data_IF_759246656630
#
_entry.id   IF_759246656630
#
_cell.length_a   1.000
_cell.length_b   1.000
_cell.length_c   1.000
_cell.angle_alpha   90.00
_cell.angle_beta   90.00
_cell.angle_gamma   90.00
#
_symmetry.space_group_name_H-M   'P 1'
#
loop_
_entity.id
_entity.type
_entity.pdbx_description
1 polymer ?
#
# COMPACT_ATOMS: atom_id res chain seq x y z
N UNK A 1 -10.69 35.95 61.34
CA UNK A 1 -10.92 35.78 60.04
C UNK A 1 -9.64 36.50 59.48
N UNK A 2 -8.65 35.80 59.02
CA UNK A 2 -7.39 35.95 58.65
C UNK A 2 -7.65 36.24 56.74
N UNK A 3 -8.08 36.96 56.24
CA UNK A 3 -7.78 37.56 54.82
C UNK A 3 -6.35 37.06 54.04
N UNK A 4 -5.82 35.52 53.89
CA UNK A 4 -4.99 35.21 52.80
C UNK A 4 -4.98 35.98 51.81
N UNK A 5 -4.30 36.89 51.91
CA UNK A 5 -4.01 38.48 50.73
C UNK A 5 -2.51 37.53 50.41
N UNK A 6 -3.01 36.19 49.35
CA UNK A 6 -2.13 35.35 48.89
C UNK A 6 -2.58 35.80 47.65
N UNK A 7 -1.29 36.24 46.79
CA UNK A 7 -1.12 37.00 45.22
C UNK A 7 -1.24 35.28 45.09
N UNK A 8 -2.49 34.96 44.30
CA UNK A 8 -2.19 33.77 43.28
C UNK A 8 -1.69 34.10 41.98
N UNK A 9 -0.56 33.83 41.78
CA UNK A 9 0.90 33.96 41.12
C UNK A 9 0.37 32.69 39.65
N UNK A 10 -0.34 31.95 39.82
CA UNK A 10 -0.89 30.59 38.69
C UNK A 10 -2.23 30.56 38.46
N UNK A 11 -2.72 30.38 37.51
CA UNK A 11 -3.93 29.63 37.26
C UNK A 11 -4.66 28.21 38.01
N UNK A 12 -5.75 28.21 38.42
CA UNK A 12 -5.88 26.88 39.32
C UNK A 12 -5.68 25.34 37.85
N UNK A 13 -5.39 24.49 38.66
CA UNK A 13 -5.14 23.40 37.95
C UNK A 13 -3.73 23.89 36.63
N UNK A 14 -2.95 25.09 37.30
CA UNK A 14 -1.78 24.92 35.82
C UNK A 14 -0.81 23.76 35.97
N UNK A 15 -0.36 23.64 37.44
CA UNK A 15 0.65 22.48 37.81
C UNK A 15 0.33 21.24 37.25
N UNK A 16 -0.71 20.54 37.12
CA UNK A 16 -2.01 19.50 36.31
C UNK A 16 -1.97 19.99 35.13
N UNK A 17 -2.60 20.82 34.47
CA UNK A 17 -2.03 21.32 33.18
C UNK A 17 -0.97 20.82 32.59
N UNK A 18 0.27 21.44 33.21
CA UNK A 18 1.83 21.41 32.50
C UNK A 18 2.32 19.98 32.90
N UNK A 19 1.78 19.11 33.21
CA UNK A 19 2.10 18.11 33.68
C UNK A 19 1.62 17.21 32.45
N UNK A 20 0.40 17.15 32.48
CA UNK A 20 -0.36 16.26 31.44
C UNK A 20 0.54 16.54 29.80
N UNK A 21 0.53 18.35 29.67
CA UNK A 21 1.27 18.63 28.53
C UNK A 21 2.73 18.25 28.11
N UNK A 22 3.66 17.72 29.60
CA UNK A 22 4.47 17.76 29.47
C UNK A 22 4.78 15.83 29.05
N UNK A 23 3.71 15.20 29.28
CA UNK A 23 3.32 13.32 29.48
C UNK A 23 2.94 13.28 27.80
N UNK A 24 1.65 14.37 27.27
CA UNK A 24 1.74 14.44 25.63
C UNK A 24 2.84 14.71 24.52
N UNK A 25 3.63 15.33 25.22
CA UNK A 25 4.93 15.85 24.51
C UNK A 25 6.04 14.56 24.63
N UNK A 26 5.66 13.77 25.30
CA UNK A 26 6.52 12.68 25.72
C UNK A 26 5.79 11.38 24.69
N UNK A 27 4.68 11.41 24.58
CA UNK A 27 4.34 10.40 23.34
C UNK A 27 4.81 10.91 22.29
N UNK A 28 4.53 12.24 22.03
CA UNK A 28 5.10 12.59 20.90
C UNK A 28 6.42 12.30 20.29
N UNK A 29 7.20 12.19 21.15
CA UNK A 29 9.08 12.14 20.98
C UNK A 29 8.93 10.54 21.07
N UNK A 30 8.28 9.73 21.86
CA UNK A 30 8.05 8.06 20.94
C UNK A 30 7.33 7.83 19.66
N UNK A 31 6.38 8.79 19.86
CA UNK A 31 5.58 8.49 17.73
C UNK A 31 6.94 8.88 16.88
N UNK A 32 7.53 9.62 17.40
CA UNK A 32 8.05 10.59 16.34
C UNK A 32 9.54 9.22 16.29
N UNK A 33 9.89 8.92 17.51
CA UNK A 33 10.95 7.31 17.08
C UNK A 33 10.03 6.51 16.39
N UNK A 34 8.55 6.06 16.50
CA UNK A 34 8.40 5.03 15.99
C UNK A 34 8.23 5.59 14.16
N UNK A 35 7.68 6.65 14.20
CA UNK A 35 8.29 7.21 12.81
C UNK A 35 9.05 7.38 12.14
N UNK A 36 10.17 7.06 12.62
CA UNK A 36 11.86 7.37 12.40
C UNK A 36 12.09 5.69 12.10
N UNK A 37 11.73 4.75 12.74
CA UNK A 37 11.68 3.67 12.41
C UNK A 37 11.08 3.07 10.93
N UNK A 38 9.68 3.43 11.36
CA UNK A 38 9.05 3.30 9.66
C UNK A 38 9.79 3.87 8.72
N UNK A 39 10.38 5.36 8.81
CA UNK A 39 10.83 5.60 7.73
C UNK A 39 12.35 5.07 7.22
N UNK A 40 12.43 4.24 7.92
CA UNK A 40 14.07 3.57 7.62
C UNK A 40 13.73 1.81 7.21
N UNK A 41 12.58 1.83 6.85
CA UNK A 41 12.15 0.55 6.68
C UNK A 41 11.64 0.67 5.03
N UNK A 42 11.05 1.82 4.75
CA UNK A 42 10.41 2.32 3.36
C UNK A 42 11.23 3.60 2.91
N UNK A 43 11.65 4.07 1.80
CA UNK A 43 11.99 5.10 0.87
C UNK A 43 10.85 6.05 1.57
N UNK A 44 11.48 7.50 1.57
CA UNK A 44 10.90 8.76 2.23
C UNK A 44 9.68 8.91 0.66
N UNK A 45 9.50 8.09 -0.68
CA UNK A 45 8.37 8.41 -1.35
C UNK A 45 8.02 7.13 -1.86
N UNK A 46 7.92 6.00 -1.01
CA UNK A 46 7.50 4.81 -1.35
C UNK A 46 6.01 4.99 -0.65
N UNK A 47 5.51 5.25 -2.24
CA UNK A 47 3.89 4.71 -1.89
C UNK A 47 3.15 3.31 -1.70
N UNK A 48 4.06 2.30 -1.49
CA UNK A 48 3.51 1.25 -1.44
C UNK A 48 2.23 1.44 -0.35
N UNK A 49 1.53 0.42 -0.89
CA UNK A 49 0.08 -0.28 0.78
C UNK A 49 0.84 -0.29 1.71
N UNK A 50 2.12 -1.37 2.09
CA UNK A 50 2.97 -1.51 3.27
C UNK A 50 3.00 -0.20 3.66
N UNK A 51 4.20 0.46 2.84
CA UNK A 51 4.83 1.59 3.47
C UNK A 51 3.46 2.71 4.26
N UNK A 52 2.39 2.94 2.97
CA UNK A 52 1.52 3.92 3.48
C UNK A 52 0.64 3.91 4.52
N UNK A 53 0.08 2.29 4.88
CA UNK A 53 -0.23 2.24 6.09
C UNK A 53 0.63 1.87 7.29
N UNK A 54 1.72 1.86 7.25
CA UNK A 54 2.85 2.05 8.76
C UNK A 54 2.82 3.14 8.49
N UNK A 55 3.06 4.13 8.06
CA UNK A 55 2.69 5.68 7.90
C UNK A 55 1.24 6.58 8.94
N UNK A 56 0.43 5.76 8.36
CA UNK A 56 -0.71 5.95 8.66
C UNK A 56 -0.84 5.46 9.84
N UNK A 57 -0.57 4.90 10.42
CA UNK A 57 -0.73 3.52 12.04
C UNK A 57 -0.20 4.53 12.33
N UNK A 58 0.85 4.95 12.59
CA UNK A 58 2.08 6.30 13.85
C UNK A 58 1.06 7.77 13.43
N UNK A 59 0.93 8.29 12.52
CA UNK A 59 -0.15 9.07 12.65
C UNK A 59 -0.87 9.80 12.86
N UNK A 60 -2.04 7.99 12.95
CA UNK A 60 -3.51 8.46 13.70
C UNK A 60 -2.92 8.49 14.99
N UNK A 61 -1.96 7.75 15.24
CA UNK A 61 -1.52 7.86 17.06
C UNK A 61 -1.13 9.36 17.35
N UNK A 62 0.06 10.13 16.65
CA UNK A 62 -0.24 11.33 16.26
C UNK A 62 -1.35 12.53 16.60
N UNK A 63 -2.17 11.87 15.38
CA UNK A 63 -3.26 12.88 15.89
C UNK A 63 -4.03 12.89 16.94
N UNK A 64 -4.25 11.52 17.99
CA UNK A 64 -5.53 11.51 18.93
C UNK A 64 -4.32 12.27 19.79
N UNK A 65 -3.01 12.02 20.58
CA UNK A 65 -2.11 12.95 21.35
C UNK A 65 -2.52 14.44 20.71
N UNK A 66 -2.25 14.49 19.76
CA UNK A 66 -2.59 16.02 19.61
C UNK A 66 -4.06 16.44 20.18
N UNK A 67 -5.09 15.88 19.68
CA UNK A 67 -6.46 16.06 20.04
C UNK A 67 -6.03 15.93 21.36
N UNK A 68 -6.26 15.48 22.44
CA UNK A 68 -5.37 15.76 24.03
C UNK A 68 -4.69 16.75 24.28
N UNK A 69 -3.84 17.12 23.61
CA UNK A 69 -2.94 17.99 23.58
C UNK A 69 -3.98 19.46 23.40
N UNK A 70 -4.83 19.85 22.55
CA UNK A 70 -5.89 20.56 22.23
C UNK A 70 -7.09 20.91 23.55
N UNK A 71 -7.34 19.81 23.73
CA UNK A 71 -8.60 19.50 24.77
C UNK A 71 -7.64 20.39 25.87
N UNK A 72 -6.20 19.48 26.59
CA UNK A 72 -6.06 19.98 27.44
C UNK A 72 -5.69 21.64 27.52
N UNK A 73 -4.85 22.39 26.57
CA UNK A 73 -5.19 23.48 26.30
C UNK A 73 -6.27 24.51 26.04
N UNK A 74 -7.36 23.73 25.91
CA UNK A 74 -8.83 24.67 26.05
C UNK A 74 -8.83 25.11 27.41
N UNK A 75 -8.87 23.62 28.23
CA UNK A 75 -9.10 23.93 29.36
C UNK A 75 -8.25 24.51 30.17
N UNK A 76 -6.86 24.72 30.32
CA UNK A 76 -6.14 25.79 30.17
C UNK A 76 -6.64 27.27 30.08
N UNK A 77 -6.65 27.81 28.71
CA UNK A 77 -6.91 28.54 28.59
C UNK A 77 -8.39 29.51 29.00
N UNK A 78 -9.03 28.50 29.10
CA UNK A 78 -10.72 28.79 29.99
C UNK A 78 -10.47 29.41 30.98
N UNK A 79 -9.24 28.51 32.46
CA UNK A 79 -9.05 28.71 33.62
C UNK A 79 -8.39 30.15 33.45
N UNK A 80 -7.16 30.65 32.65
CA UNK A 80 -6.60 31.32 32.77
C UNK A 80 -7.06 32.79 32.56
N UNK A 81 -8.55 32.37 31.52
CA UNK A 81 -8.97 33.78 30.79
C UNK A 81 -10.21 34.07 32.25
N UNK A 82 -10.56 33.50 32.94
CA UNK A 82 -11.29 33.38 34.10
C UNK A 82 -10.13 34.09 35.53
N UNK A 83 -9.07 33.55 35.33
CA UNK A 83 -8.27 34.18 36.76
C UNK A 83 -7.79 35.11 36.93
N UNK A 84 -7.40 35.52 34.80
CA UNK A 84 -6.60 36.96 34.80
C UNK A 84 -6.96 37.70 33.68
N UNK A 85 -8.37 37.21 33.09
CA UNK A 85 -8.71 38.13 31.61
C UNK A 85 -8.43 37.49 30.53
N UNK A 86 -8.98 37.81 29.34
CA UNK A 86 -8.36 37.77 28.64
C UNK A 86 -6.62 38.61 27.78
N UNK A 87 -7.03 39.33 28.23
CA UNK A 87 -5.80 40.44 27.59
C UNK A 87 -4.48 40.19 28.22
N UNK A 88 -4.52 39.62 29.45
CA UNK A 88 -3.22 39.05 30.17
C UNK A 88 -2.27 38.27 29.65
N UNK A 89 -0.86 38.29 29.73
CA UNK A 89 0.44 37.94 28.79
C UNK A 89 0.16 36.18 29.24
N UNK A 90 -0.37 35.70 30.10
CA UNK A 90 -0.48 34.41 30.96
C UNK A 90 -1.19 33.50 30.01
N UNK A 91 -3.04 34.33 29.89
CA UNK A 91 -3.78 34.10 28.68
C UNK A 91 -3.44 33.79 26.93
N UNK A 92 -2.67 34.70 26.92
CA UNK A 92 -2.36 34.67 25.36
C UNK A 92 -1.27 33.78 25.02
N UNK A 93 -0.46 33.84 26.06
CA UNK A 93 0.56 32.46 26.21
C UNK A 93 -0.19 31.10 25.64
N UNK A 94 -1.55 31.12 26.44
CA UNK A 94 -2.51 29.55 26.45
C UNK A 94 -2.64 29.52 24.64
N UNK A 95 -3.51 30.55 24.35
CA UNK A 95 -3.94 30.92 23.17
C UNK A 95 -3.14 30.76 22.20
N UNK A 96 -2.13 31.17 22.08
CA UNK A 96 -0.49 30.73 21.39
C UNK A 96 -0.48 29.21 20.82
N UNK A 97 -0.37 28.75 22.22
CA UNK A 97 -0.13 27.22 21.80
C UNK A 97 -1.30 26.54 21.98
N UNK A 98 -2.42 27.09 21.59
CA UNK A 98 -3.92 26.49 21.30
C UNK A 98 -3.53 26.02 20.25
N UNK A 99 -3.86 27.75 19.11
CA UNK A 99 -3.65 27.88 17.88
C UNK A 99 -2.44 27.32 17.46
N UNK A 100 -0.96 27.06 18.08
CA UNK A 100 -0.13 26.36 17.17
C UNK A 100 -0.56 24.66 16.89
N UNK A 101 -1.19 24.58 18.30
CA UNK A 101 -1.75 22.82 18.72
C UNK A 101 -2.50 22.81 17.22
N UNK A 102 -3.57 23.30 17.21
CA UNK A 102 -4.88 23.08 16.49
C UNK A 102 -4.22 23.62 14.62
N UNK A 103 -3.18 23.97 14.61
CA UNK A 103 -2.29 24.32 12.95
C UNK A 103 -1.81 22.89 12.88
N UNK A 104 -1.64 22.25 14.09
CA UNK A 104 -0.51 21.11 13.80
C UNK A 104 -1.36 19.79 13.48
N UNK A 105 -2.41 19.90 14.15
CA UNK A 105 -3.66 18.85 13.93
C UNK A 105 -4.23 19.03 12.55
N UNK A 106 -4.50 20.48 11.72
CA UNK A 106 -4.57 20.34 10.35
C UNK A 106 -3.75 20.19 9.62
N UNK A 107 -2.60 19.89 9.93
CA UNK A 107 -1.37 19.74 9.02
C UNK A 107 -1.28 18.11 8.86
N UNK A 108 -1.29 17.42 10.11
CA UNK A 108 -1.43 15.82 10.60
C UNK A 108 -2.66 15.22 9.89
N UNK A 109 -4.15 16.08 9.57
CA UNK A 109 -4.90 15.76 9.08
C UNK A 109 -5.22 15.58 7.48
N UNK A 110 -4.10 16.55 7.16
CA UNK A 110 -4.42 16.82 5.80
C UNK A 110 -3.15 15.63 4.74
N UNK A 111 -2.25 15.51 6.12
CA UNK A 111 -1.12 14.23 5.27
C UNK A 111 -1.71 12.74 5.39
N UNK A 112 -2.31 12.57 6.56
CA UNK A 112 -3.54 11.23 6.37
C UNK A 112 -4.46 11.12 5.35
N UNK A 113 -5.09 12.31 5.24
CA UNK A 113 -5.94 12.16 3.78
C UNK A 113 -4.88 12.10 2.24
N UNK A 114 -4.09 12.50 2.09
CA UNK A 114 -3.19 12.47 1.34
C UNK A 114 -2.73 10.91 0.87
N UNK A 115 -2.32 10.61 2.37
CA UNK A 115 -1.98 9.00 2.38
C UNK A 115 -2.99 7.79 2.05
N UNK A 116 -3.94 8.63 2.42
CA UNK A 116 -5.44 7.70 2.79
C UNK A 116 -5.74 7.64 0.80
N UNK A 117 -5.54 9.01 0.10
CA UNK A 117 -5.97 8.93 -1.06
C UNK A 117 -4.90 7.91 -2.06
N UNK A 118 -3.80 8.20 -1.79
CA UNK A 118 -2.54 7.60 -2.59
C UNK A 118 -2.65 5.68 -1.93
N UNK A 119 -3.39 5.14 -1.14
CA UNK A 119 -3.48 4.00 -0.49
C UNK A 119 -5.01 3.16 -1.48
N UNK A 120 -6.14 4.08 -1.59
CA UNK A 120 -6.87 3.71 -2.32
C UNK A 120 -6.32 3.82 -3.83
N UNK A 121 -5.52 4.72 -4.72
CA UNK A 121 -5.31 3.88 -5.91
C UNK A 121 -3.74 3.44 -6.20
N UNK A 122 -3.13 2.91 -5.31
CA UNK A 122 -2.05 1.84 -4.86
C UNK A 122 -2.86 0.78 -5.00
N UNK A 123 -4.15 0.06 -4.24
CA UNK A 123 -5.53 -1.04 -4.26
C UNK A 123 -5.80 -0.77 -5.49
N UNK A 124 -6.17 0.15 -6.24
CA UNK A 124 -7.36 0.08 -7.37
C UNK A 124 -6.11 -0.21 -8.44
N UNK A 125 -4.59 0.10 -8.40
CA UNK A 125 -3.40 0.06 -9.42
C UNK A 125 -3.45 -2.07 -9.49
N UNK A 126 -3.35 -2.15 -8.57
CA UNK A 126 -3.11 -3.64 -7.58
C UNK A 126 -4.15 -4.76 -8.29
N UNK A 127 -5.31 -4.01 -8.22
CA UNK A 127 -6.65 -5.12 -8.78
C UNK A 127 -6.61 -4.56 -10.59
N UNK A 128 -6.03 -3.71 -10.79
CA UNK A 128 -6.05 -3.85 -12.37
C UNK A 128 -4.90 -4.74 -13.03
N UNK A 129 -3.75 -4.46 -12.46
CA UNK A 129 -2.82 -5.32 -12.58
C UNK A 129 -3.28 -7.02 -11.85
N UNK A 130 -3.78 -7.50 -11.14
CA UNK A 130 -4.73 -8.83 -11.04
C UNK A 130 -5.41 -8.96 -12.22
N UNK A 131 -6.34 -8.22 -12.60
CA UNK A 131 -7.15 -8.82 -14.26
C UNK A 131 -6.63 -8.75 -15.20
N UNK A 132 -5.37 -8.01 -15.39
CA UNK A 132 -4.69 -8.17 -16.41
C UNK A 132 -3.90 -9.27 -16.42
N UNK A 133 -3.34 -10.04 -15.41
CA UNK A 133 -2.54 -11.03 -15.21
C UNK A 133 -3.67 -12.28 -15.49
N UNK A 134 -4.73 -12.20 -14.80
CA UNK A 134 -6.31 -13.41 -15.12
C UNK A 134 -6.24 -13.39 -16.96
N UNK A 135 -6.22 -11.87 -17.38
CA UNK A 135 -6.27 -12.21 -19.13
C UNK A 135 -5.41 -12.63 -19.82
N UNK A 136 -3.81 -12.63 -19.35
CA UNK A 136 -3.09 -13.01 -19.66
C UNK A 136 -3.05 -14.58 -19.54
N UNK A 137 -3.16 -15.08 -18.50
CA UNK A 137 -3.50 -16.45 -17.76
C UNK A 137 -4.06 -17.30 -19.07
N UNK A 138 -5.07 -16.90 -18.86
CA UNK A 138 -6.39 -17.30 -20.23
C UNK A 138 -6.31 -16.88 -21.66
N UNK A 139 -4.99 -16.51 -22.19
CA UNK A 139 -4.48 -16.08 -23.31
C UNK A 139 -3.40 -17.18 -23.10
N UNK A 140 -2.74 -17.56 -22.08
CA UNK A 140 -1.25 -18.52 -22.38
C UNK A 140 -2.30 -20.20 -22.31
N UNK A 141 -3.34 -20.32 -21.51
CA UNK A 141 -4.12 -21.69 -21.87
C UNK A 141 -4.67 -21.63 -23.34
N UNK A 142 -5.23 -20.76 -23.93
CA UNK A 142 -5.67 -20.57 -25.47
C UNK A 142 -4.06 -21.26 -26.39
N UNK A 143 -3.23 -20.06 -25.58
CA UNK A 143 -2.25 -20.98 -26.92
C UNK A 143 -1.82 -22.04 -26.23
N UNK A 144 -1.64 -22.94 -25.52
CA UNK A 144 -1.65 -24.43 -25.17
C UNK A 144 -1.96 -24.92 -25.69
N UNK A 145 -3.50 -24.96 -25.63
CA UNK A 145 -4.49 -25.86 -26.11
C UNK A 145 -4.25 -25.97 -28.25
N UNK A 146 -3.74 -24.08 -28.43
CA UNK A 146 -4.08 -24.20 -29.92
C UNK A 146 -2.40 -25.38 -30.50
N UNK A 147 -1.58 -25.26 -29.31
CA UNK A 147 -0.33 -26.08 -29.79
C UNK A 147 -0.08 -27.10 -29.30
N UNK A 148 -1.05 -28.33 -28.82
CA UNK A 148 -1.70 -29.08 -28.53
C UNK A 148 -2.35 -29.63 -29.67
N UNK A 149 -3.15 -29.02 -30.60
CA UNK A 149 -3.90 -29.09 -31.93
C UNK A 149 -2.85 -29.19 -33.11
N UNK A 150 -2.23 -28.27 -32.75
CA UNK A 150 -1.31 -28.17 -34.17
C UNK A 150 -0.24 -29.94 -33.68
N UNK A 151 0.19 -30.14 -32.54
CA UNK A 151 1.23 -31.42 -32.28
C UNK A 151 0.24 -32.60 -33.00
N UNK A 152 -1.03 -33.00 -32.78
CA UNK A 152 -1.68 -33.93 -33.30
C UNK A 152 -1.86 -33.74 -35.08
N UNK A 153 -1.89 -32.27 -35.43
CA UNK A 153 -2.05 -32.68 -36.80
C UNK A 153 -0.94 -32.70 -37.59
N UNK A 154 -0.04 -32.36 -36.72
CA UNK A 154 1.81 -32.71 -37.73
C UNK A 154 2.08 -34.24 -37.13
N UNK A 155 1.85 -34.72 -36.16
CA UNK A 155 1.25 -36.69 -35.88
C UNK A 155 0.86 -37.21 -37.12
N UNK A 156 -0.46 -36.52 -37.37
CA UNK A 156 -1.47 -37.09 -38.17
C UNK A 156 -1.16 -37.09 -39.95
N UNK A 157 -0.13 -35.80 -40.16
CA UNK A 157 0.46 -35.98 -41.31
C UNK A 157 1.53 -36.84 -41.30
N UNK A 158 2.43 -37.10 -40.46
CA UNK A 158 3.52 -38.06 -40.30
C UNK A 158 2.88 -39.47 -40.86
N UNK A 159 1.94 -39.78 -39.72
CA UNK A 159 1.15 -41.16 -40.11
C UNK A 159 0.70 -41.25 -41.52
N UNK A 160 0.38 -40.26 -42.20
CA UNK A 160 -0.01 -40.42 -43.70
C UNK A 160 1.06 -40.20 -44.22
N UNK A 161 2.12 -39.65 -43.89
CA UNK A 161 3.56 -40.07 -45.18
C UNK A 161 3.97 -40.86 -45.19
N UNK A 162 3.94 -41.79 -43.76
CA UNK A 162 4.22 -42.74 -43.61
C UNK A 162 3.64 -44.30 -44.14
N UNK A 163 2.38 -44.38 -44.03
CA UNK A 163 1.25 -44.95 -45.06
C UNK A 163 1.67 -44.92 -46.41
N UNK A 164 2.16 -43.51 -46.94
CA UNK A 164 2.55 -43.12 -48.42
C UNK A 164 3.34 -43.61 -48.46
N UNK A 165 4.57 -43.62 -47.95
CA UNK A 165 6.01 -44.36 -47.84
C UNK A 165 5.86 -46.24 -48.20
N UNK A 166 5.21 -46.43 -47.32
CA UNK A 166 4.93 -48.01 -47.12
C UNK A 166 4.29 -48.45 -48.61
N UNK A 167 3.33 -47.83 -48.73
CA UNK A 167 2.76 -47.76 -50.98
C UNK A 167 3.76 -47.63 -51.41
N UNK A 168 4.61 -46.58 -51.79
CA UNK A 168 5.40 -46.35 -52.43
C UNK A 168 6.53 -47.73 -52.88
N UNK A 169 6.83 -48.25 -51.16
CA UNK A 169 7.48 -49.20 -51.09
C UNK A 169 7.05 -50.53 -51.91
N UNK A 170 5.79 -51.15 -51.57
CA UNK A 170 4.91 -51.92 -52.27
C UNK A 170 5.24 -51.94 -54.04
N UNK A 171 4.87 -50.65 -54.15
CA UNK A 171 4.32 -49.99 -56.01
C UNK A 171 5.74 -50.84 -56.55
N UNK A 172 7.24 -49.84 -55.60
CA UNK A 172 8.61 -50.21 -55.93
C UNK A 172 8.86 -51.88 -56.01
N UNK A 173 8.29 -52.79 -54.93
CA UNK A 173 8.28 -54.19 -55.31
C UNK A 173 7.65 -54.65 -56.66
N UNK A 174 6.23 -54.37 -56.24
CA UNK A 174 5.65 -54.80 -57.41
C UNK A 174 6.45 -54.54 -59.34
N UNK A 175 6.70 -53.21 -59.43
CA UNK A 175 7.08 -53.03 -60.18
C UNK A 175 8.85 -53.47 -60.35
N UNK A 176 9.62 -54.24 -59.86
CA UNK A 176 10.70 -55.09 -59.58
C UNK A 176 10.57 -56.37 -59.90
N UNK A 177 9.30 -56.57 -59.16
CA UNK A 177 8.72 -58.52 -59.84
C UNK A 177 8.07 -58.31 -61.28
N UNK A 178 7.49 -57.25 -61.67
CA UNK A 178 7.00 -57.21 -63.20
C UNK A 178 8.75 -56.89 -64.15
N UNK A 179 9.25 -56.44 -63.58
CA UNK A 179 10.36 -56.22 -64.79
C UNK A 179 11.61 -57.35 -64.92
N UNK A 180 11.22 -58.08 -63.59
CA UNK A 180 12.12 -59.69 -63.85
C UNK A 180 11.32 -60.74 -64.47
N UNK A 181 9.98 -60.78 -64.53
CA UNK A 181 9.28 -61.35 -65.77
C UNK A 181 8.92 -61.46 -66.81
N UNK A 182 9.45 -60.04 -66.86
CA UNK A 182 9.16 -60.07 -68.78
C UNK A 182 10.79 -60.05 -68.95
N UNK A 183 12.25 -59.97 -68.24
CA UNK A 183 13.23 -60.18 -68.59
C UNK A 183 13.67 -61.65 -68.49
N UNK A 184 12.35 -62.52 -68.25
CA UNK A 184 12.41 -64.32 -68.21
C UNK A 184 11.76 -64.34 -69.87
N UNK A 185 11.19 -63.62 -70.00
CA UNK A 185 10.31 -64.06 -71.68
C UNK A 185 11.18 -63.66 -73.17
N UNK A 186 12.69 -63.02 -72.70
CA UNK A 186 13.11 -62.65 -74.18
C UNK A 186 14.33 -63.32 -73.84
N UNK A 187 14.48 -64.24 -73.29
CA UNK A 187 15.23 -65.29 -73.36
C UNK A 187 14.86 -66.84 -73.84
#
# INVERSE_FOLDING_TARGET
MSDSFGLKLGIEGEKEFKKSLAEINQSFKVLGSEMKLVSSQFDKNDNSVQALSARNTVLNKEIDAQKQKIETLRQALANASESFGETDRRTQSWQIQLNNAEASLNSMERELNSNNSALEQAKTDIEGTEKSLEKVDGRLDDTAESADYMGDEIKDAGDKADKSKERFSKLGSVLKGVGVAMGAVVT
#
